data_IF_240569244979
#
_entry.id   IF_240569244979
#
_cell.length_a   1.000
_cell.length_b   1.000
_cell.length_c   1.000
_cell.angle_alpha   90.00
_cell.angle_beta   90.00
_cell.angle_gamma   90.00
#
_symmetry.space_group_name_H-M   'P 1'
#
loop_
_entity.id
_entity.type
_entity.pdbx_description
1 polymer ?
#
# COMPACT_ATOMS: atom_id res chain seq x y z
N UNK A 1 0.72 -23.07 7.27
CA UNK A 1 1.12 -22.91 8.53
C UNK A 1 0.30 -21.66 9.60
N UNK A 2 -0.65 -22.58 10.61
CA UNK A 2 -1.38 -21.48 11.56
C UNK A 2 -0.83 -20.32 12.48
N UNK A 3 -1.20 -19.49 11.90
CA UNK A 3 -0.16 -18.20 12.78
C UNK A 3 -0.76 -18.49 14.21
N UNK A 4 -1.70 -19.18 14.87
CA UNK A 4 -2.06 -19.90 16.44
C UNK A 4 -1.55 -21.29 16.65
N UNK A 5 -0.75 -21.67 16.18
CA UNK A 5 -0.33 -22.88 17.06
C UNK A 5 -0.62 -23.13 18.35
N UNK A 6 -1.19 -24.53 18.94
CA UNK A 6 -1.69 -24.41 20.30
C UNK A 6 -1.38 -26.37 20.78
N UNK A 7 -0.61 -26.24 21.58
CA UNK A 7 -0.59 -25.72 22.83
C UNK A 7 1.22 -25.37 22.07
N UNK A 8 1.96 -25.35 20.68
CA UNK A 8 3.11 -24.93 20.68
C UNK A 8 3.10 -25.43 18.96
N UNK A 9 4.35 -24.87 18.67
CA UNK A 9 4.23 -25.26 17.33
C UNK A 9 5.20 -26.45 17.19
N UNK A 10 5.30 -27.23 18.04
CA UNK A 10 5.90 -28.65 17.86
C UNK A 10 4.52 -29.51 18.26
N UNK A 11 3.42 -29.04 19.04
CA UNK A 11 2.60 -29.66 19.33
C UNK A 11 1.04 -29.05 19.03
N UNK A 12 0.68 -28.79 17.01
CA UNK A 12 0.05 -28.01 17.07
C UNK A 12 -1.55 -29.06 16.79
N UNK A 13 -2.22 -28.83 17.88
CA UNK A 13 -3.36 -29.15 17.45
C UNK A 13 -4.60 -29.09 16.29
N UNK A 14 -4.11 -27.62 15.90
CA UNK A 14 -4.69 -27.03 14.36
C UNK A 14 -4.21 -28.11 13.21
N UNK A 15 -3.61 -28.78 13.38
CA UNK A 15 -2.50 -29.51 12.24
C UNK A 15 -3.72 -30.71 11.92
N UNK A 16 -4.64 -31.04 12.63
CA UNK A 16 -5.48 -32.05 12.50
C UNK A 16 -6.52 -31.53 10.79
N UNK A 17 -6.42 -29.81 10.92
CA UNK A 17 -7.29 -29.59 9.83
C UNK A 17 -6.80 -30.19 8.78
N UNK A 18 -5.47 -30.10 8.22
CA UNK A 18 -4.73 -29.88 7.14
C UNK A 18 -5.00 -31.58 6.79
N UNK A 19 -5.31 -32.98 7.93
CA UNK A 19 -6.01 -34.11 7.16
C UNK A 19 -7.54 -34.02 7.30
N UNK A 20 -8.38 -33.12 7.30
CA UNK A 20 -9.65 -32.74 7.15
C UNK A 20 -9.78 -32.02 5.70
N UNK A 21 -8.72 -31.29 5.03
CA UNK A 21 -8.57 -30.42 3.72
C UNK A 21 -9.84 -30.98 2.98
N UNK A 22 -10.52 -32.07 2.40
CA UNK A 22 -10.88 -32.59 1.79
C UNK A 22 -12.32 -31.91 2.25
N UNK A 23 -12.81 -31.69 3.24
CA UNK A 23 -14.15 -31.03 4.40
C UNK A 23 -14.16 -29.91 4.09
N UNK A 24 -13.13 -29.22 3.64
CA UNK A 24 -12.97 -27.71 3.70
C UNK A 24 -12.62 -27.09 2.04
N UNK A 25 -13.62 -27.24 1.25
CA UNK A 25 -13.30 -27.07 0.14
C UNK A 25 -13.51 -25.18 0.49
N UNK A 26 -12.58 -24.96 -0.91
CA UNK A 26 -13.15 -23.43 -1.41
C UNK A 26 -14.53 -22.66 -1.02
N UNK A 27 -14.59 -21.55 -0.15
CA UNK A 27 -15.89 -21.53 0.58
C UNK A 27 -16.74 -22.19 1.20
N UNK A 28 -16.06 -23.24 1.81
CA UNK A 28 -16.93 -23.78 3.02
C UNK A 28 -17.42 -23.26 4.29
N UNK A 29 -17.01 -22.17 4.56
CA UNK A 29 -17.39 -21.51 5.72
C UNK A 29 -19.07 -20.29 4.88
N UNK A 30 -19.17 -20.25 4.03
CA UNK A 30 -20.44 -19.54 2.97
C UNK A 30 -21.20 -20.73 3.46
N UNK A 31 -20.99 -22.24 3.26
CA UNK A 31 -22.01 -23.02 2.99
C UNK A 31 -22.21 -24.08 4.49
N UNK A 32 -21.18 -24.10 5.15
CA UNK A 32 -21.29 -25.16 6.24
C UNK A 32 -21.52 -24.68 7.38
N UNK A 33 -21.26 -23.83 7.85
CA UNK A 33 -21.77 -22.36 9.09
C UNK A 33 -22.64 -21.12 9.10
N UNK A 34 -23.52 -21.56 7.59
CA UNK A 34 -24.52 -20.89 7.32
C UNK A 34 -26.20 -21.20 8.32
N UNK A 35 -26.16 -22.10 9.10
CA UNK A 35 -27.42 -22.51 9.61
C UNK A 35 -26.88 -23.18 11.08
N UNK A 36 -27.55 -22.59 12.09
CA UNK A 36 -28.53 -21.36 11.91
C UNK A 36 -27.74 -19.80 12.31
N UNK A 37 -28.23 -18.86 11.09
CA UNK A 37 -27.84 -17.66 10.84
C UNK A 37 -27.43 -16.97 12.23
N UNK A 38 -28.74 -16.79 13.13
CA UNK A 38 -27.68 -16.81 14.88
C UNK A 38 -26.41 -17.05 15.05
N UNK A 39 -26.61 -18.58 14.81
CA UNK A 39 -24.78 -18.73 15.53
C UNK A 39 -23.96 -18.75 14.50
N UNK A 40 -23.84 -17.83 13.32
CA UNK A 40 -23.28 -16.98 12.59
C UNK A 40 -21.95 -16.38 13.74
N UNK A 41 -22.47 -14.83 14.03
CA UNK A 41 -22.05 -13.78 14.47
C UNK A 41 -20.97 -14.70 16.21
N UNK A 42 -22.35 -15.80 17.33
CA UNK A 42 -21.60 -15.75 18.69
C UNK A 42 -20.74 -16.97 18.95
N UNK A 43 -20.99 -17.96 17.32
CA UNK A 43 -19.97 -18.76 17.77
C UNK A 43 -19.25 -18.82 16.41
N UNK A 44 -19.53 -19.04 15.14
CA UNK A 44 -18.95 -19.72 14.17
C UNK A 44 -18.04 -18.44 13.77
N UNK A 45 -17.93 -17.02 13.89
CA UNK A 45 -17.37 -15.98 13.62
C UNK A 45 -16.07 -15.99 14.40
N UNK A 46 -16.61 -15.45 15.62
CA UNK A 46 -15.01 -15.88 16.60
C UNK A 46 -14.06 -16.78 16.57
N UNK A 47 -14.44 -17.71 16.67
CA UNK A 47 -13.75 -18.90 16.56
C UNK A 47 -13.09 -18.59 15.48
N UNK A 48 -13.68 -18.85 13.69
CA UNK A 48 -12.90 -18.64 12.59
C UNK A 48 -11.99 -17.75 12.95
N UNK A 49 -12.27 -16.40 13.32
CA UNK A 49 -11.45 -15.25 13.47
C UNK A 49 -10.17 -15.40 14.17
N UNK A 50 -10.80 -16.52 15.26
CA UNK A 50 -9.33 -16.26 16.28
C UNK A 50 -8.27 -17.29 15.61
N UNK A 51 -8.91 -18.48 14.91
CA UNK A 51 -8.05 -19.71 14.37
C UNK A 51 -7.28 -19.02 13.37
N UNK A 52 -8.22 -17.91 12.58
CA UNK A 52 -7.66 -17.34 11.65
C UNK A 52 -6.41 -16.27 11.99
N UNK A 53 -6.41 -16.28 12.90
CA UNK A 53 -5.42 -14.81 13.70
C UNK A 53 -5.59 -13.10 13.22
N UNK A 54 -6.84 -13.37 12.99
CA UNK A 54 -7.34 -11.76 12.87
C UNK A 54 -7.50 -10.66 13.57
N UNK A 55 -7.29 -11.52 14.73
CA UNK A 55 -7.67 -10.77 16.33
C UNK A 55 -9.36 -10.02 16.60
N UNK A 56 -9.44 -9.24 17.45
CA UNK A 56 -10.80 -8.89 17.69
C UNK A 56 -11.14 -7.46 16.48
N UNK A 57 -12.06 -7.20 16.41
CA UNK A 57 -12.54 -5.94 15.61
C UNK A 57 -12.48 -5.00 16.25
N UNK A 58 -11.88 -4.10 15.62
CA UNK A 58 -12.48 -2.40 17.14
C UNK A 58 -14.01 -2.43 17.51
N UNK A 59 -14.36 -1.64 18.80
CA UNK A 59 -15.62 -1.56 18.68
C UNK A 59 -16.17 -0.27 18.84
N UNK A 60 -15.18 0.35 18.39
CA UNK A 60 -15.05 1.88 18.64
C UNK A 60 -15.63 2.50 17.12
N UNK A 61 -15.58 3.80 16.72
CA UNK A 61 -15.70 3.99 15.48
C UNK A 61 -14.26 4.70 15.08
N UNK A 62 -13.76 4.48 13.84
CA UNK A 62 -12.32 4.42 13.03
C UNK A 62 -12.75 6.37 13.99
N UNK A 63 -11.85 6.99 14.45
CA UNK A 63 -11.67 8.64 14.76
C UNK A 63 -10.53 9.14 13.07
N UNK A 64 -9.89 8.18 12.56
CA UNK A 64 -8.87 8.93 11.62
C UNK A 64 -10.18 9.23 10.32
N UNK A 65 -9.47 10.19 9.90
CA UNK A 65 -10.21 11.29 8.62
C UNK A 65 -9.53 10.38 7.54
N UNK A 66 -10.37 9.69 6.43
CA UNK A 66 -9.54 9.55 5.11
C UNK A 66 -10.14 10.44 3.77
N UNK A 67 -9.47 10.84 3.08
CA UNK A 67 -9.85 11.59 1.96
C UNK A 67 -9.74 10.70 0.40
N UNK A 68 -10.44 11.13 -0.66
CA UNK A 68 -9.85 10.85 -2.10
C UNK A 68 -9.58 11.83 -2.66
N UNK A 69 -8.18 11.53 -3.69
CA UNK A 69 -8.10 12.74 -4.94
C UNK A 69 -7.66 11.74 -6.15
N UNK A 70 -7.69 12.72 -7.11
CA UNK A 70 -7.43 12.13 -8.50
C UNK A 70 -6.55 12.87 -8.83
N UNK A 71 -5.50 12.32 -9.80
CA UNK A 71 -4.65 12.81 -10.38
C UNK A 71 -4.54 12.64 -12.31
N UNK A 72 -4.41 13.30 -13.10
CA UNK A 72 -3.76 12.77 -14.37
C UNK A 72 -2.61 13.29 -14.47
N UNK A 73 -1.69 12.59 -15.38
CA UNK A 73 -0.42 12.69 -16.25
C UNK A 73 -0.23 11.76 -16.78
N UNK A 74 0.50 12.33 -18.18
CA UNK A 74 1.13 11.69 -19.58
C UNK A 74 1.58 10.50 -18.92
N UNK A 75 2.80 10.68 -17.87
CA UNK A 75 3.49 9.81 -17.41
C UNK A 75 3.47 9.96 -15.82
N UNK A 76 3.64 8.58 -15.30
CA UNK A 76 3.35 8.49 -13.76
C UNK A 76 4.89 7.97 -13.46
N UNK A 77 5.83 8.02 -12.65
CA UNK A 77 6.90 7.29 -12.53
C UNK A 77 6.73 6.88 -11.00
N UNK A 78 7.03 5.63 -10.53
CA UNK A 78 7.11 5.19 -9.79
C UNK A 78 8.55 4.40 -8.97
N UNK A 79 8.22 5.15 -7.80
CA UNK A 79 10.13 5.02 -7.34
C UNK A 79 10.33 6.61 -7.81
N UNK A 80 11.37 6.84 -6.20
CA UNK A 80 11.57 7.82 -6.34
C UNK A 80 13.17 7.91 -5.59
N UNK A 81 13.83 6.66 -6.45
CA UNK A 81 15.30 6.75 -6.46
C UNK A 81 16.16 7.30 -7.34
N UNK A 82 16.89 6.77 -7.78
CA UNK A 82 17.91 7.87 -9.03
C UNK A 82 17.29 7.38 -9.91
N UNK A 83 17.23 6.35 -10.36
CA UNK A 83 16.08 5.70 -11.61
C UNK A 83 15.60 6.41 -12.02
N UNK A 84 14.26 6.59 -10.79
CA UNK A 84 12.93 7.34 -11.12
C UNK A 84 13.58 8.72 -11.14
N UNK A 85 13.92 9.29 -10.61
CA UNK A 85 14.64 10.59 -10.81
C UNK A 85 14.26 10.87 -12.38
N UNK A 86 15.68 10.24 -12.25
CA UNK A 86 16.10 10.41 -14.03
C UNK A 86 15.20 10.12 -15.10
N UNK A 87 14.06 9.51 -14.72
CA UNK A 87 13.31 8.58 -15.69
C UNK A 87 12.26 9.92 -15.56
N UNK A 88 12.05 10.32 -14.49
CA UNK A 88 10.53 11.84 -14.14
C UNK A 88 11.57 13.12 -14.77
N UNK A 89 12.47 13.25 -14.90
CA UNK A 89 13.09 14.09 -15.68
C UNK A 89 13.04 14.08 -17.11
N UNK A 90 13.70 13.31 -17.69
CA UNK A 90 13.41 12.67 -19.09
C UNK A 90 12.23 12.49 -19.71
N UNK A 91 11.27 12.39 -18.93
CA UNK A 91 9.95 12.17 -19.24
C UNK A 91 9.34 13.89 -19.18
N UNK A 92 9.81 14.30 -18.30
CA UNK A 92 9.30 16.05 -18.43
C UNK A 92 10.01 16.97 -19.52
N UNK A 93 10.98 16.29 -20.06
CA UNK A 93 11.70 17.14 -21.12
C UNK A 93 10.71 17.24 -22.54
N UNK A 94 9.53 16.53 -22.70
CA UNK A 94 8.76 16.33 -23.63
C UNK A 94 7.39 17.29 -23.26
N UNK A 95 7.61 17.99 -22.18
CA UNK A 95 6.43 18.96 -22.17
C UNK A 95 5.44 17.98 -21.50
N UNK A 96 5.12 16.88 -21.15
CA UNK A 96 3.68 16.48 -20.72
C UNK A 96 4.00 16.51 -19.30
N UNK A 97 2.90 16.57 -18.70
CA UNK A 97 2.38 16.11 -17.03
C UNK A 97 3.23 14.97 -16.93
N UNK A 98 4.06 15.08 -15.18
CA UNK A 98 4.67 13.77 -14.67
C UNK A 98 4.50 14.01 -13.08
N UNK A 99 3.90 13.17 -12.41
CA UNK A 99 3.55 12.69 -11.83
C UNK A 99 4.83 11.49 -10.70
N UNK A 100 5.43 12.04 -9.96
CA UNK A 100 6.98 11.09 -9.59
C UNK A 100 6.16 10.60 -7.81
N UNK A 101 6.24 9.27 -7.84
CA UNK A 101 5.75 8.78 -6.32
C UNK A 101 6.80 8.01 -6.17
N UNK A 102 6.77 8.74 -4.21
CA UNK A 102 7.96 7.48 -3.59
C UNK A 102 7.43 7.20 -2.69
N UNK A 103 7.34 6.59 -1.38
CA UNK A 103 6.76 5.60 -0.93
C UNK A 103 7.11 6.01 0.70
N UNK A 104 8.69 6.53 0.79
CA UNK A 104 9.35 7.17 1.90
C UNK A 104 9.35 8.58 1.97
N UNK A 105 9.46 9.20 3.14
CA UNK A 105 9.73 10.42 2.72
C UNK A 105 11.02 11.12 2.71
N UNK A 106 12.08 10.55 2.13
CA UNK A 106 12.98 10.73 1.66
C UNK A 106 13.18 10.36 0.03
N UNK A 107 14.22 11.25 -0.77
CA UNK A 107 14.07 10.94 -2.21
C UNK A 107 15.98 10.15 -2.22
N UNK A 108 16.15 9.47 -3.47
CA UNK A 108 17.53 9.21 -3.73
C UNK A 108 17.45 7.41 -3.29
N UNK A 109 16.51 7.39 -2.75
CA UNK A 109 16.47 5.59 -2.07
C UNK A 109 17.50 5.57 -1.51
N UNK A 110 18.30 4.36 -1.80
CA UNK A 110 19.87 3.89 -0.68
C UNK A 110 21.19 4.47 -1.65
N UNK A 111 20.80 5.55 -3.14
CA UNK A 111 22.15 5.95 -3.69
C UNK A 111 22.43 7.34 -2.72
N UNK A 112 22.10 8.15 -1.65
CA UNK A 112 23.07 8.48 -0.83
C UNK A 112 23.30 8.16 0.39
N UNK A 113 23.58 7.07 0.73
CA UNK A 113 24.41 5.96 1.65
C UNK A 113 25.08 5.16 0.55
N UNK A 114 24.96 4.39 -0.19
CA UNK A 114 25.55 3.78 -1.49
C UNK A 114 26.94 4.91 -1.93
N UNK A 115 26.60 5.77 -1.77
CA UNK A 115 27.71 6.35 -2.88
C UNK A 115 28.52 8.13 -1.91
N UNK A 116 29.36 8.49 -2.18
CA UNK A 116 30.21 9.50 -1.41
C UNK A 116 29.14 10.92 -1.72
N UNK A 117 29.15 10.86 -3.53
CA UNK A 117 28.56 12.26 -4.13
C UNK A 117 26.87 11.63 -4.35
N UNK A 118 26.12 10.64 -3.26
CA UNK A 118 25.37 10.46 -4.09
C UNK A 118 23.83 11.05 -3.33
N UNK A 119 23.88 12.18 -2.14
CA UNK A 119 23.21 12.92 -1.81
C UNK A 119 23.35 14.34 -2.87
N UNK A 120 24.26 14.68 -3.13
CA UNK A 120 25.14 15.89 -3.89
C UNK A 120 23.89 15.66 -5.36
N UNK A 121 24.36 14.64 -5.77
CA UNK A 121 23.88 14.27 -6.90
C UNK A 121 22.51 13.98 -6.61
N UNK A 122 21.36 13.49 -5.49
CA UNK A 122 20.46 13.34 -5.75
C UNK A 122 19.58 14.64 -5.46
N UNK A 123 20.26 15.89 -4.71
CA UNK A 123 19.85 17.63 -4.83
C UNK A 123 19.82 17.90 -5.97
N UNK A 124 20.80 17.90 -6.53
CA UNK A 124 20.94 18.15 -8.24
C UNK A 124 19.66 18.14 -8.95
N UNK A 125 19.26 16.61 -8.95
CA UNK A 125 18.37 16.31 -9.78
C UNK A 125 16.73 16.70 -9.47
N UNK A 126 16.84 16.90 -7.96
CA UNK A 126 15.59 17.17 -7.44
C UNK A 126 15.09 18.88 -7.91
N UNK A 127 16.31 19.37 -7.51
CA UNK A 127 16.48 20.69 -8.32
C UNK A 127 15.83 21.20 -9.23
N UNK A 128 16.30 20.35 -10.72
CA UNK A 128 15.88 19.85 -11.80
C UNK A 128 14.47 19.96 -12.13
N UNK A 129 14.05 19.16 -11.46
CA UNK A 129 12.77 18.51 -11.39
C UNK A 129 12.03 19.82 -10.82
N UNK A 130 12.11 20.23 -9.60
CA UNK A 130 11.32 21.33 -9.32
C UNK A 130 11.66 22.33 -9.72
N UNK A 131 12.34 22.48 -10.80
CA UNK A 131 12.11 24.08 -11.60
C UNK A 131 11.21 23.63 -12.68
N UNK A 132 10.72 22.53 -12.80
CA UNK A 132 9.83 22.40 -14.15
C UNK A 132 8.43 22.43 -13.51
N UNK A 133 7.78 23.19 -14.30
CA UNK A 133 6.19 23.61 -13.96
C UNK A 133 5.28 22.01 -14.27
N UNK A 134 5.73 21.19 -15.48
CA UNK A 134 4.77 20.50 -15.75
C UNK A 134 4.99 19.05 -14.48
N UNK A 135 5.99 19.23 -13.83
CA UNK A 135 6.15 18.15 -12.85
C UNK A 135 5.68 17.88 -11.26
N UNK A 136 5.26 16.86 -10.75
CA UNK A 136 4.49 17.06 -9.53
C UNK A 136 5.65 15.59 -8.40
N UNK A 137 6.13 16.40 -7.50
CA UNK A 137 6.70 15.29 -7.09
C UNK A 137 6.30 14.99 -5.48
N UNK A 138 5.60 13.71 -4.86
CA UNK A 138 4.83 12.96 -3.83
C UNK A 138 5.88 12.14 -3.21
N UNK A 139 6.30 13.01 -2.26
CA UNK A 139 6.96 11.61 -1.00
C UNK A 139 5.84 10.96 -0.34
N UNK A 140 5.90 10.01 0.50
CA UNK A 140 5.18 9.14 1.20
C UNK A 140 3.71 8.38 0.72
N UNK A 141 4.07 8.50 -0.73
CA UNK A 141 2.88 8.33 -1.47
C UNK A 141 3.51 6.84 -2.06
N UNK A 142 2.57 5.68 -1.56
CA UNK A 142 3.30 4.37 -2.71
C UNK A 142 1.73 4.10 -3.63
N UNK A 143 2.15 3.48 -4.84
CA UNK A 143 1.58 2.95 -5.45
C UNK A 143 1.22 1.50 -5.10
N UNK A 144 -0.11 1.61 -4.69
CA UNK A 144 -0.41 0.33 -4.36
C UNK A 144 -1.59 -1.18 -5.64
N UNK A 145 -1.60 -0.09 -6.52
CA UNK A 145 -2.23 -0.85 -7.75
C UNK A 145 -2.03 -0.19 -9.37
N UNK A 146 -2.07 -0.92 -9.84
CA UNK A 146 -1.85 -0.85 -11.94
C UNK A 146 -2.57 -1.38 -12.28
N UNK A 147 -3.67 -0.90 -12.96
CA UNK A 147 -4.71 -1.76 -13.48
C UNK A 147 -4.98 -1.21 -15.07
N UNK A 148 -5.98 -1.65 -15.41
CA UNK A 148 -6.04 -1.45 -17.02
C UNK A 148 -6.24 -0.12 -17.10
N UNK A 149 -5.93 0.46 -18.47
CA UNK A 149 -5.65 1.82 -19.18
C UNK A 149 -4.96 2.66 -18.49
N UNK A 150 -3.97 2.09 -17.55
CA UNK A 150 -3.33 3.60 -17.32
C UNK A 150 -3.95 4.01 -15.45
N UNK A 151 -4.86 3.33 -15.17
CA UNK A 151 -5.46 3.22 -13.87
C UNK A 151 -4.48 3.10 -12.83
N UNK A 152 -3.96 3.64 -11.57
CA UNK A 152 -3.03 3.12 -11.16
C UNK A 152 -4.04 4.11 -9.92
N UNK A 153 -3.56 3.73 -8.47
CA UNK A 153 -4.12 4.09 -6.87
C UNK A 153 -2.64 3.68 -6.21
N UNK A 154 -2.90 5.14 -5.81
CA UNK A 154 -1.70 5.07 -4.23
C UNK A 154 -2.46 5.77 -3.22
N UNK A 155 -1.57 5.55 -2.39
CA UNK A 155 -1.92 5.78 -0.82
C UNK A 155 -0.69 6.82 -0.41
N UNK A 156 -1.10 7.80 -0.10
CA UNK A 156 -0.16 8.80 0.95
C UNK A 156 -0.64 9.15 1.91
N UNK A 157 0.49 8.87 2.76
CA UNK A 157 0.64 9.03 4.44
C UNK A 157 0.41 10.15 4.52
N UNK A 158 -0.56 11.18 4.83
CA UNK A 158 -0.34 12.44 5.63
C UNK A 158 0.05 12.81 6.92
N UNK A 159 -0.69 11.86 7.95
CA UNK A 159 -0.58 12.07 9.51
C UNK A 159 -0.66 10.75 9.81
N UNK A 160 -0.25 9.78 9.38
CA UNK A 160 0.16 8.29 9.57
C UNK A 160 0.85 8.62 11.77
N UNK A 161 1.91 9.60 11.70
CA UNK A 161 2.85 9.38 12.69
C UNK A 161 2.45 10.47 13.61
N UNK A 162 0.92 11.28 13.25
CA UNK A 162 0.60 12.43 14.64
C UNK A 162 -1.23 12.26 14.01
N UNK A 163 -1.91 11.54 15.08
CA UNK A 163 -3.39 11.33 15.36
C UNK A 163 -4.46 12.67 15.70
N UNK A 164 -3.20 13.50 16.13
CA UNK A 164 -4.20 15.01 16.57
C UNK A 164 -3.69 15.92 15.70
N UNK A 165 -3.08 15.82 14.40
CA UNK A 165 -2.68 17.20 13.25
C UNK A 165 -3.97 17.23 12.69
N UNK A 166 -5.09 17.19 12.17
CA UNK A 166 -5.85 17.70 12.45
C UNK A 166 -6.43 17.70 11.29
N UNK A 167 -5.76 17.01 10.20
CA UNK A 167 -5.91 16.70 8.51
C UNK A 167 -6.22 15.36 8.71
N UNK A 168 -6.72 14.84 7.34
CA UNK A 168 -6.37 13.28 7.27
C UNK A 168 -5.43 12.85 7.05
N UNK A 169 -6.12 11.44 7.59
CA UNK A 169 -4.80 10.44 8.17
C UNK A 169 -3.74 9.81 6.49
N UNK A 170 -4.76 9.79 5.80
CA UNK A 170 -4.25 8.97 4.86
C UNK A 170 -5.15 9.62 3.11
N UNK A 171 -4.59 9.53 2.17
CA UNK A 171 -5.41 10.24 0.55
C UNK A 171 -4.98 9.13 -0.26
N UNK A 172 -6.16 8.43 -0.40
CA UNK A 172 -6.50 7.30 -1.51
C UNK A 172 -6.50 8.59 -2.93
N UNK A 173 -4.79 8.39 -3.50
CA UNK A 173 -4.97 8.66 -5.08
C UNK A 173 -5.45 7.81 -6.33
N UNK A 174 -6.37 8.47 -6.84
CA UNK A 174 -6.59 7.43 -8.34
C UNK A 174 -6.15 8.23 -9.12
N UNK A 175 -5.04 7.95 -9.93
CA UNK A 175 -4.79 8.55 -11.24
C UNK A 175 -4.76 8.01 -12.16
N UNK A 176 -5.09 8.49 -13.14
CA UNK A 176 -4.97 8.52 -14.78
C UNK A 176 -3.93 8.45 -15.30
N UNK A 177 -2.90 7.74 -16.06
CA UNK A 177 -1.98 8.11 -16.58
C UNK A 177 -1.58 7.22 -17.95
N UNK A 178 -1.12 7.88 -18.97
CA UNK A 178 -1.08 7.87 -20.47
C UNK A 178 0.46 6.66 -20.20
N UNK A 179 1.33 6.71 -19.46
CA UNK A 179 2.00 5.79 -19.22
C UNK A 179 2.44 5.55 -17.91
N UNK A 180 3.30 4.33 -17.71
CA UNK A 180 3.47 4.21 -16.30
C UNK A 180 5.04 3.56 -16.07
N UNK A 181 6.21 4.06 -15.35
CA UNK A 181 7.50 3.53 -15.44
C UNK A 181 7.71 3.29 -13.85
N UNK A 182 7.94 2.01 -13.94
CA UNK A 182 8.40 1.47 -12.37
C UNK A 182 10.42 1.65 -12.49
N UNK A 183 10.56 1.99 -11.45
CA UNK A 183 12.38 2.20 -11.38
C UNK A 183 12.91 1.91 -9.68
#
# INVERSE_FOLDING_TARGET
VSQNAWPSLSHDIGAINDRLWRFFPAGFYYKTFMHPRAAWLRLFEPVIRRAAGLGRPPELPDADRYEQAYGFAETVVVGGGISGLVAARDAAAGGGRVILLEQTPHWGGRTPADHPDGAARVESLLAQLRALPNVTLRRNTMATGLYDHGYLIAREALADHDPNAGIPRQRLWRIRAGRVVTA
#
